data_IF_587965039540
#
_entry.id   IF_587965039540
#
_cell.length_a   1.000
_cell.length_b   1.000
_cell.length_c   1.000
_cell.angle_alpha   90.00
_cell.angle_beta   90.00
_cell.angle_gamma   90.00
#
_symmetry.space_group_name_H-M   'P 1'
#
loop_
_entity.id
_entity.type
_entity.pdbx_description
1 polymer ?
#
# COMPACT_ATOMS: atom_id res chain seq x y z
N UNK A 1 17.80 12.68 11.29
CA UNK A 1 17.19 12.64 9.96
C UNK A 1 16.42 11.09 9.69
N UNK A 2 15.43 11.65 9.20
CA UNK A 2 14.48 11.04 8.62
C UNK A 2 14.72 10.01 7.66
N UNK A 3 14.21 9.05 7.47
CA UNK A 3 14.16 7.86 5.82
C UNK A 3 13.51 8.44 4.84
N UNK A 4 13.70 7.59 4.23
CA UNK A 4 12.45 8.33 2.87
C UNK A 4 12.95 7.07 1.95
N UNK A 5 11.73 6.14 1.93
CA UNK A 5 11.84 5.17 0.60
C UNK A 5 10.81 5.26 -0.58
N UNK A 6 10.71 5.10 -1.47
CA UNK A 6 10.36 5.30 -2.94
C UNK A 6 10.08 4.44 -3.54
N UNK A 7 9.14 4.37 -4.40
CA UNK A 7 9.10 3.45 -5.24
C UNK A 7 8.33 3.82 -6.38
N UNK A 8 8.65 4.02 -7.69
CA UNK A 8 7.72 3.87 -8.66
C UNK A 8 8.03 3.52 -9.58
N UNK A 9 6.92 2.44 -10.21
CA UNK A 9 7.31 1.29 -11.21
C UNK A 9 6.21 0.92 -12.21
N UNK A 10 6.49 0.66 -13.09
CA UNK A 10 5.20 0.24 -14.07
C UNK A 10 4.79 -1.52 -13.66
N UNK A 11 3.71 -1.95 -13.87
CA UNK A 11 3.66 -3.47 -13.44
C UNK A 11 2.41 -3.64 -14.46
N UNK A 12 1.91 -4.88 -14.74
CA UNK A 12 1.06 -5.65 -15.58
C UNK A 12 -0.32 -4.67 -15.30
N UNK A 13 -0.80 -4.01 -16.18
CA UNK A 13 -1.29 -3.64 -16.23
C UNK A 13 -1.79 -1.93 -15.50
N UNK A 14 -1.06 -1.62 -15.05
CA UNK A 14 -0.94 -0.14 -14.48
C UNK A 14 0.46 0.21 -13.46
N UNK A 15 0.46 0.81 -12.54
CA UNK A 15 1.44 1.46 -11.87
C UNK A 15 1.07 1.03 -10.52
N UNK A 16 2.42 0.89 -9.54
CA UNK A 16 3.02 0.91 -8.25
C UNK A 16 3.52 2.32 -7.90
N UNK A 17 3.18 3.25 -7.22
CA UNK A 17 3.99 4.44 -6.72
C UNK A 17 3.73 4.15 -4.77
N UNK A 18 4.90 4.28 -4.45
CA UNK A 18 5.20 3.70 -2.92
C UNK A 18 5.78 4.98 -2.44
N UNK A 19 5.54 5.37 -0.95
CA UNK A 19 6.48 6.54 -0.24
C UNK A 19 6.07 6.12 0.87
N UNK A 20 7.62 5.93 2.16
CA UNK A 20 7.39 6.11 3.56
C UNK A 20 8.56 7.17 3.98
N UNK A 21 8.12 7.79 4.81
CA UNK A 21 8.54 9.21 5.11
C UNK A 21 8.57 8.63 6.70
N UNK A 22 10.28 8.59 7.39
CA UNK A 22 9.91 8.17 9.00
C UNK A 22 9.37 9.59 9.60
N UNK A 23 8.48 9.51 10.06
CA UNK A 23 7.95 11.21 11.21
C UNK A 23 7.11 10.06 12.33
N UNK A 24 7.99 10.00 13.34
CA UNK A 24 7.84 10.01 14.78
C UNK A 24 6.41 10.96 15.59
N UNK A 25 5.59 11.42 14.46
CA UNK A 25 4.53 11.94 15.14
C UNK A 25 3.04 10.67 14.21
N UNK A 26 3.34 9.54 13.62
CA UNK A 26 2.51 9.02 13.16
C UNK A 26 2.86 7.70 13.58
N UNK A 27 1.81 6.77 14.44
CA UNK A 27 2.07 5.51 14.54
C UNK A 27 3.04 4.68 14.49
N UNK A 28 3.57 3.86 14.52
CA UNK A 28 4.87 3.16 13.93
C UNK A 28 5.89 3.78 13.16
N UNK A 29 5.59 5.24 13.35
CA UNK A 29 6.81 6.07 12.83
C UNK A 29 7.28 6.32 11.79
N UNK A 30 6.11 6.11 11.02
CA UNK A 30 6.10 6.57 9.11
C UNK A 30 4.62 7.22 8.34
N UNK A 31 4.98 8.18 8.03
CA UNK A 31 3.90 8.38 7.39
C UNK A 31 4.12 7.40 5.87
N UNK A 32 2.99 7.01 5.30
CA UNK A 32 3.01 6.21 4.01
C UNK A 32 1.73 6.49 3.02
N UNK A 33 2.17 6.41 1.68
CA UNK A 33 1.14 5.81 0.96
C UNK A 33 1.82 5.39 -0.13
N UNK A 34 0.88 3.95 -0.65
CA UNK A 34 0.96 3.07 -1.05
C UNK A 34 -0.01 2.84 -1.90
N UNK A 35 1.09 3.30 -3.58
CA UNK A 35 -0.60 2.94 -4.51
C UNK A 35 -0.86 2.29 -5.87
N UNK A 36 -1.29 1.24 -6.03
CA UNK A 36 -1.71 0.78 -6.71
C UNK A 36 -2.73 1.08 -8.00
N UNK A 37 -2.32 1.54 -9.12
CA UNK A 37 -3.70 2.27 -10.06
C UNK A 37 -3.36 1.51 -11.52
N UNK A 38 -4.68 1.23 -12.23
CA UNK A 38 -4.87 1.48 -13.16
C UNK A 38 -4.58 2.51 -14.24
N UNK A 39 -4.44 2.49 -15.37
CA UNK A 39 -3.96 3.64 -16.15
C UNK A 39 -5.31 4.42 -16.65
N UNK A 40 -6.35 3.39 -17.04
CA UNK A 40 -7.74 3.69 -17.66
C UNK A 40 -8.77 4.21 -16.29
N UNK A 41 -8.60 2.99 -15.37
CA UNK A 41 -9.68 3.01 -14.04
C UNK A 41 -9.36 3.63 -12.90
N UNK A 42 -8.11 3.84 -12.82
CA UNK A 42 -7.75 4.77 -11.72
C UNK A 42 -7.11 4.23 -10.65
N UNK A 43 -7.13 4.58 -9.08
CA UNK A 43 -7.02 3.42 -8.10
C UNK A 43 -7.45 1.93 -7.84
N UNK A 44 -6.65 1.05 -7.62
CA UNK A 44 -7.15 -0.08 -7.57
C UNK A 44 -6.98 -0.72 -6.28
N UNK A 45 -5.88 0.15 -5.45
CA UNK A 45 -5.45 -0.70 -3.91
C UNK A 45 -4.74 0.69 -3.44
N UNK A 46 -4.45 0.56 -2.19
CA UNK A 46 -4.14 2.15 -1.80
C UNK A 46 -3.94 1.61 0.07
N UNK A 47 -2.66 1.96 0.11
CA UNK A 47 -2.58 1.26 2.04
C UNK A 47 -1.80 3.10 1.99
N UNK A 48 -2.52 3.49 3.27
CA UNK A 48 -2.12 4.92 3.82
C UNK A 48 -2.32 4.72 5.55
N UNK A 49 -1.83 5.87 5.92
CA UNK A 49 -2.22 6.41 7.59
C UNK A 49 -2.22 7.84 7.63
N UNK A 50 -2.83 8.45 6.62
CA UNK A 50 -2.94 10.09 6.79
C UNK A 50 -3.79 10.65 7.88
N UNK A 51 -4.50 9.79 8.36
CA UNK A 51 -4.99 10.26 9.02
C UNK A 51 -5.97 9.32 9.83
N UNK A 52 -5.96 9.19 11.31
CA UNK A 52 -6.88 8.90 12.02
C UNK A 52 -8.39 8.34 12.06
N UNK A 53 -9.21 7.41 12.11
CA UNK A 53 -10.34 6.91 11.25
C UNK A 53 -11.11 6.16 12.39
N UNK A 54 -12.20 6.88 13.05
CA UNK A 54 -13.14 6.66 14.14
C UNK A 54 -13.13 4.92 13.95
N UNK A 55 -13.45 4.61 12.45
CA UNK A 55 -14.07 2.85 12.47
C UNK A 55 -12.90 2.25 11.94
N UNK A 56 -11.57 2.74 11.03
CA UNK A 56 -10.75 2.06 10.68
C UNK A 56 -9.52 2.38 11.58
N UNK A 57 -9.00 3.30 12.27
CA UNK A 57 -7.85 3.29 12.69
C UNK A 57 -7.27 4.27 12.27
N UNK A 58 -5.60 3.98 12.25
CA UNK A 58 -4.65 4.71 11.45
C UNK A 58 -4.13 4.21 10.52
N UNK A 59 -4.50 3.41 10.32
CA UNK A 59 -3.46 2.34 9.01
C UNK A 59 -4.83 1.61 8.04
N UNK A 60 -4.85 2.36 7.44
CA UNK A 60 -5.96 2.12 6.12
C UNK A 60 -5.93 1.53 4.79
N UNK A 61 -6.74 0.61 4.44
CA UNK A 61 -6.85 -0.12 3.06
C UNK A 61 -7.65 0.21 2.02
N UNK A 62 -7.73 0.40 1.16
CA UNK A 62 -8.91 1.27 0.56
C UNK A 62 -8.64 0.38 -0.77
N UNK A 63 -9.87 0.06 -1.37
CA UNK A 63 -10.04 -0.97 -2.17
C UNK A 63 -10.96 -0.06 -3.45
N UNK A 64 -10.64 -0.30 -4.99
CA UNK A 64 -11.80 0.00 -5.58
C UNK A 64 -12.67 -1.17 -6.18
N UNK A 65 -12.63 -2.10 -6.02
CA UNK A 65 -13.72 -3.47 -5.59
C UNK A 65 -14.13 -3.70 -3.82
N UNK A 66 -13.84 -3.03 -3.26
CA UNK A 66 -14.55 -3.66 -2.22
C UNK A 66 -14.73 -2.26 -1.36
N UNK A 67 -15.18 -2.69 0.16
CA UNK A 67 -14.82 -1.75 1.56
C UNK A 67 -13.77 -1.16 1.95
N UNK A 68 -13.40 -0.21 2.21
CA UNK A 68 -12.45 -0.10 3.17
C UNK A 68 -12.28 -0.39 4.80
N UNK A 69 -10.91 -0.90 4.83
CA UNK A 69 -10.83 -0.96 5.90
C UNK A 69 -9.76 -0.87 6.40
N UNK A 70 -9.43 -1.13 8.12
CA UNK A 70 -8.04 -0.92 9.06
C UNK A 70 -7.46 -1.96 8.57
N UNK A 71 -5.78 -2.34 8.97
CA UNK A 71 -5.27 -2.91 8.54
C UNK A 71 -3.89 -2.64 9.40
N UNK A 72 -3.67 -4.10 9.78
CA UNK A 72 -2.44 -4.12 10.72
C UNK A 72 -1.02 -3.30 10.45
N UNK A 73 -0.08 -3.14 11.28
CA UNK A 73 1.13 -2.46 10.82
C UNK A 73 1.96 -2.82 11.68
N UNK A 74 2.93 -3.66 11.38
CA UNK A 74 3.91 -4.22 12.13
C UNK A 74 5.14 -3.61 12.30
N UNK A 75 5.59 -3.41 10.86
CA UNK A 75 6.81 -2.69 10.72
C UNK A 75 7.31 -2.14 9.15
N UNK A 76 7.44 -1.13 8.67
CA UNK A 76 7.38 -0.46 7.34
C UNK A 76 7.56 -1.66 6.51
N UNK A 77 9.22 -2.27 6.68
CA UNK A 77 9.62 -3.54 5.67
C UNK A 77 8.20 -4.21 5.15
N UNK A 78 7.63 -5.05 6.57
CA UNK A 78 6.55 -5.67 6.65
C UNK A 78 5.31 -5.56 5.54
N UNK A 79 5.05 -4.02 6.05
CA UNK A 79 3.87 -3.55 5.70
C UNK A 79 4.37 -3.45 4.07
N UNK A 80 5.17 -2.80 3.68
CA UNK A 80 5.97 -3.10 2.00
C UNK A 80 5.75 -4.12 1.43
N UNK A 81 6.07 -4.89 2.26
CA UNK A 81 6.21 -6.66 1.21
C UNK A 81 4.84 -6.83 1.41
N UNK A 82 3.95 -6.90 1.90
CA UNK A 82 2.18 -6.98 2.41
C UNK A 82 2.19 -6.82 0.88
N UNK A 83 1.93 -4.97 0.65
CA UNK A 83 1.70 -4.41 -0.39
C UNK A 83 1.67 -4.97 -1.56
N UNK A 84 2.98 -5.66 -1.88
CA UNK A 84 3.71 -5.68 -3.17
C UNK A 84 3.13 -7.41 -3.10
N UNK A 85 2.77 -7.79 -2.49
CA UNK A 85 2.11 -9.21 -2.29
C UNK A 85 0.80 -9.13 -2.54
N UNK A 86 0.15 -8.07 -2.45
CA UNK A 86 -1.16 -8.01 -2.73
C UNK A 86 -1.18 -7.15 -4.21
N UNK A 87 -0.57 -6.64 -4.66
CA UNK A 87 -0.57 -6.34 -6.24
C UNK A 87 -0.15 -7.72 -6.86
N UNK A 88 0.53 -8.27 -6.43
CA UNK A 88 1.16 -9.52 -7.13
C UNK A 88 -0.14 -10.41 -7.24
N UNK A 89 -0.43 -10.36 -6.33
CA UNK A 89 -2.46 -11.44 -6.73
C UNK A 89 -3.21 -10.76 -6.93
N UNK A 90 -3.30 -9.20 -7.41
CA UNK A 90 -4.31 -8.91 -8.21
C UNK A 90 -3.64 -8.68 -9.48
N UNK A 91 -3.01 -8.53 -9.90
CA UNK A 91 -2.68 -8.89 -11.26
C UNK A 91 -2.09 -9.99 -11.73
N UNK A 92 -2.68 -11.27 -10.88
CA UNK A 92 -2.12 -12.54 -11.48
C UNK A 92 -0.37 -13.13 -11.32
N UNK A 93 0.29 -12.38 -10.98
CA UNK A 93 1.69 -12.64 -11.14
C UNK A 93 2.21 -13.77 -10.72
N UNK A 94 1.50 -14.29 -9.31
CA UNK A 94 1.73 -15.41 -8.32
C UNK A 94 1.26 -16.19 -8.82
N UNK A 95 0.45 -15.99 -9.68
CA UNK A 95 -0.11 -17.28 -10.47
C UNK A 95 0.36 -18.15 -11.37
N UNK A 96 1.57 -17.62 -12.04
CA UNK A 96 2.42 -18.03 -12.99
C UNK A 96 3.20 -19.15 -12.36
N UNK A 97 3.86 -19.48 -11.10
CA UNK A 97 4.85 -19.83 -10.50
C UNK A 97 4.34 -21.64 -10.49
N UNK A 98 2.87 -21.67 -10.83
CA UNK A 98 2.73 -23.25 -10.31
C UNK A 98 2.62 -24.26 -11.00
N UNK A 99 2.92 -24.77 -10.81
CA UNK A 99 2.99 -25.82 -11.93
C UNK A 99 3.98 -26.19 -12.12
#
# INVERSE_FOLDING_TARGET
>A
MGGLLELNRAVSGGRVEMFAIEDHDYPGDWFYRFQFYDRETGEILRYDNAHDDDHLGWHHRHVSFGEDSGIEFLNVTAHIARFLQEVAHLTGIEDTDHD
#
